data_IF_518456460094
#
_entry.id   IF_518456460094
#
_cell.length_a   1.000
_cell.length_b   1.000
_cell.length_c   1.000
_cell.angle_alpha   90.00
_cell.angle_beta   90.00
_cell.angle_gamma   90.00
#
_symmetry.space_group_name_H-M   'P 1'
#
loop_
_entity.id
_entity.type
_entity.pdbx_description
1 polymer ?
#
# COMPACT_ATOMS: atom_id res chain seq x y z
N UNK A 1 3.90 -20.67 0.05
CA UNK A 1 2.52 -21.09 0.57
C UNK A 1 2.32 -22.10 -0.74
N UNK A 2 2.07 -23.17 -0.14
CA UNK A 2 2.04 -25.04 -1.13
C UNK A 2 0.33 -24.90 -1.16
N UNK A 3 -0.23 -24.47 -2.37
CA UNK A 3 -2.11 -25.14 -2.42
C UNK A 3 -1.81 -26.19 -3.64
N UNK A 4 -2.48 -27.25 -2.68
CA UNK A 4 -2.86 -28.35 -3.55
C UNK A 4 -4.38 -28.08 -4.36
N UNK A 5 -4.81 -27.59 -5.52
CA UNK A 5 -5.74 -27.52 -6.34
C UNK A 5 -6.32 -28.77 -6.53
N UNK A 6 -7.76 -29.71 -5.87
CA UNK A 6 -8.05 -30.45 -5.81
C UNK A 6 -9.26 -30.33 -6.55
N UNK A 7 -8.97 -30.90 -7.72
CA UNK A 7 -9.74 -31.06 -9.29
C UNK A 7 -9.52 -32.71 -9.47
N UNK A 8 -8.98 -33.58 -8.61
CA UNK A 8 -8.85 -34.89 -9.17
C UNK A 8 -7.76 -35.46 -10.01
N UNK A 9 -6.86 -34.41 -10.72
CA UNK A 9 -5.95 -34.61 -11.16
C UNK A 9 -4.64 -33.98 -10.57
N UNK A 10 -3.19 -34.81 -10.55
CA UNK A 10 -2.27 -34.69 -9.73
C UNK A 10 -0.88 -33.79 -10.73
N UNK A 11 -2.20 -32.79 -11.42
CA UNK A 11 -1.45 -31.88 -12.22
C UNK A 11 -1.27 -30.15 -11.32
N UNK A 12 -0.10 -30.38 -11.83
CA UNK A 12 0.77 -28.35 -11.24
C UNK A 12 0.31 -28.56 -9.83
N UNK A 13 1.53 -28.92 -8.60
CA UNK A 13 1.77 -28.22 -7.47
C UNK A 13 2.17 -26.57 -8.12
N UNK A 14 1.20 -26.01 -7.78
CA UNK A 14 1.60 -24.38 -8.26
C UNK A 14 2.50 -23.57 -7.01
N UNK A 15 3.99 -23.28 -7.06
CA UNK A 15 4.37 -22.98 -5.76
C UNK A 15 4.48 -21.30 -5.63
N UNK A 16 4.33 -20.73 -5.01
CA UNK A 16 4.61 -18.98 -5.20
C UNK A 16 5.61 -18.97 -4.10
N UNK A 17 6.19 -17.68 -4.36
CA UNK A 17 7.36 -17.56 -3.38
C UNK A 17 7.50 -16.06 -3.46
N UNK A 18 6.69 -15.39 -2.62
CA UNK A 18 6.62 -13.78 -2.40
C UNK A 18 8.05 -13.24 -1.56
N UNK A 19 8.81 -12.16 -1.85
CA UNK A 19 9.59 -12.11 -1.30
C UNK A 19 9.45 -11.24 -0.12
N UNK A 20 8.50 -10.62 0.50
CA UNK A 20 7.75 -10.38 1.67
C UNK A 20 6.42 -10.57 1.81
N UNK A 21 6.33 -11.31 3.03
CA UNK A 21 4.74 -11.09 3.44
C UNK A 21 4.72 -10.57 4.74
N UNK A 22 3.58 -9.58 4.93
CA UNK A 22 3.59 -9.01 6.04
C UNK A 22 2.41 -9.69 6.68
N UNK A 23 2.62 -9.26 8.05
CA UNK A 23 1.58 -10.29 8.83
C UNK A 23 1.00 -8.95 10.22
N UNK A 24 -0.32 -9.01 10.47
CA UNK A 24 -0.47 -8.42 11.52
C UNK A 24 -1.45 -9.72 12.19
N UNK A 25 -0.65 -9.89 13.59
CA UNK A 25 -1.72 -11.03 13.95
C UNK A 25 -1.39 -12.64 13.48
N UNK A 26 -0.60 -12.59 12.70
CA UNK A 26 -0.61 -14.34 11.98
C UNK A 26 -1.20 -14.11 10.69
N UNK A 27 -1.61 -12.97 10.46
CA UNK A 27 -2.91 -12.72 9.28
C UNK A 27 -2.16 -12.00 8.07
N UNK A 28 -1.40 -12.76 7.05
CA UNK A 28 -1.33 -11.96 5.72
C UNK A 28 -2.29 -10.53 4.71
N UNK A 29 -1.78 -9.37 5.44
CA UNK A 29 -1.93 -7.80 5.00
C UNK A 29 -1.35 -7.56 3.56
N UNK A 30 -0.22 -7.60 3.58
CA UNK A 30 0.51 -7.29 2.58
C UNK A 30 1.30 -8.33 2.00
N UNK A 31 1.38 -8.18 0.33
CA UNK A 31 2.43 -9.03 -0.33
C UNK A 31 3.55 -7.59 -0.87
N UNK A 32 4.57 -8.14 -0.80
CA UNK A 32 5.74 -7.03 -1.03
C UNK A 32 6.69 -7.79 -1.98
N UNK A 33 6.82 -7.77 -3.52
CA UNK A 33 7.58 -8.26 -4.31
C UNK A 33 8.87 -7.24 -4.92
N UNK A 34 9.83 -7.80 -4.58
CA UNK A 34 11.23 -6.77 -5.03
C UNK A 34 11.61 -7.40 -6.09
N UNK A 35 12.11 -6.72 -7.16
CA UNK A 35 12.76 -6.42 -7.84
C UNK A 35 14.67 -5.83 -8.33
N UNK A 36 15.21 -6.66 -8.67
CA UNK A 36 16.67 -6.47 -8.97
C UNK A 36 16.97 -5.89 -9.81
N UNK A 37 17.55 -4.23 -9.73
CA UNK A 37 18.12 -3.69 -11.01
C UNK A 37 18.93 -3.87 -11.98
N UNK A 38 19.63 -4.94 -11.63
CA UNK A 38 20.92 -5.48 -12.63
C UNK A 38 20.59 -6.41 -13.91
N UNK A 39 19.08 -7.00 -13.61
CA UNK A 39 19.14 -7.24 -14.51
C UNK A 39 17.97 -7.07 -15.70
N UNK A 40 18.43 -7.37 -16.88
CA UNK A 40 17.47 -6.65 -18.23
C UNK A 40 16.15 -7.16 -18.24
N UNK A 41 15.00 -6.56 -18.12
CA UNK A 41 13.39 -6.22 -17.81
C UNK A 41 13.10 -6.79 -16.54
N UNK A 42 13.75 -6.80 -15.55
CA UNK A 42 13.50 -6.49 -14.24
C UNK A 42 12.94 -5.46 -13.42
N UNK A 43 11.78 -5.19 -13.41
CA UNK A 43 11.23 -4.03 -13.24
C UNK A 43 10.11 -3.96 -12.22
N UNK A 44 9.49 -3.05 -11.82
CA UNK A 44 8.11 -2.89 -10.37
C UNK A 44 7.23 -3.34 -11.36
N UNK A 45 7.26 -2.94 -12.91
CA UNK A 45 6.01 -3.82 -13.67
C UNK A 45 6.01 -5.15 -14.01
N UNK A 46 6.97 -5.50 -13.59
CA UNK A 46 7.32 -7.19 -13.87
C UNK A 46 6.87 -7.79 -12.49
N UNK A 47 7.05 -6.80 -11.45
CA UNK A 47 6.31 -7.36 -9.94
C UNK A 47 5.21 -7.32 -10.07
N UNK A 48 4.72 -6.51 -10.56
CA UNK A 48 3.03 -6.12 -10.34
C UNK A 48 2.37 -7.62 -11.18
N UNK A 49 2.76 -7.97 -12.33
CA UNK A 49 2.52 -9.35 -13.26
C UNK A 49 2.54 -10.39 -12.35
N UNK A 50 4.25 -10.41 -11.46
CA UNK A 50 3.98 -11.26 -10.93
C UNK A 50 3.07 -11.54 -9.98
N UNK A 51 2.64 -10.82 -8.93
CA UNK A 51 1.79 -10.66 -7.87
C UNK A 51 0.49 -11.10 -8.41
N UNK A 52 0.50 -10.62 -9.54
CA UNK A 52 -1.00 -11.19 -10.38
C UNK A 52 -1.33 -12.38 -11.05
N UNK A 53 -0.04 -13.07 -11.23
CA UNK A 53 0.18 -14.89 -11.24
C UNK A 53 0.04 -15.19 -9.74
N UNK A 54 0.35 -14.51 -8.71
CA UNK A 54 0.54 -15.21 -7.21
C UNK A 54 -0.89 -15.50 -6.52
N UNK A 55 -1.99 -14.25 -6.82
CA UNK A 55 -3.16 -14.36 -6.55
C UNK A 55 -3.64 -14.98 -7.56
N UNK A 56 -3.68 -15.92 -8.52
CA UNK A 56 -4.06 -16.96 -9.72
C UNK A 56 -3.82 -18.16 -8.97
N UNK A 57 -2.87 -18.22 -8.58
CA UNK A 57 -2.06 -19.98 -8.05
C UNK A 57 -2.08 -19.88 -6.81
N UNK A 58 -2.47 -19.14 -6.06
CA UNK A 58 -2.25 -19.34 -4.53
C UNK A 58 -3.89 -18.25 -3.94
N UNK A 59 -4.92 -18.53 -4.10
CA UNK A 59 -5.61 -17.29 -4.03
C UNK A 59 -6.39 -17.51 -2.05
N UNK A 60 -5.22 -18.25 -1.59
CA UNK A 60 -5.88 -18.55 -0.56
C UNK A 60 -5.54 -17.50 0.34
N UNK A 61 -3.85 -17.05 0.25
CA UNK A 61 -2.90 -16.39 0.48
C UNK A 61 -3.58 -14.52 0.70
N UNK A 62 -4.18 -14.40 -0.36
CA UNK A 62 -4.73 -13.20 -0.88
C UNK A 62 -6.49 -12.83 -0.24
N UNK A 63 -6.73 -13.93 0.50
CA UNK A 63 -7.94 -13.39 0.81
C UNK A 63 -8.29 -12.49 1.93
N UNK A 64 -7.27 -12.43 3.25
CA UNK A 64 -7.12 -11.24 3.68
C UNK A 64 -6.18 -10.30 3.30
N UNK A 65 -5.46 -10.64 2.36
CA UNK A 65 -4.30 -9.46 2.04
C UNK A 65 -5.32 -8.32 1.45
N UNK A 66 -4.71 -7.00 2.12
CA UNK A 66 -5.49 -6.28 1.69
C UNK A 66 -4.73 -5.10 0.73
N UNK A 67 -3.51 -5.01 0.47
CA UNK A 67 -2.90 -4.43 -0.67
C UNK A 67 -1.78 -5.46 -1.06
N UNK A 68 -0.86 -4.76 -2.63
CA UNK A 68 0.25 -5.74 -2.64
C UNK A 68 1.08 -4.40 -3.15
N UNK A 69 2.43 -4.89 -2.96
CA UNK A 69 3.62 -3.77 -3.21
C UNK A 69 4.65 -4.24 -4.06
N UNK A 70 4.70 -3.56 -5.11
CA UNK A 70 6.11 -3.95 -5.81
C UNK A 70 7.02 -2.83 -6.24
N UNK A 71 8.56 -2.84 -6.06
CA UNK A 71 9.97 -2.17 -5.68
C UNK A 71 10.96 -2.77 -6.83
N UNK A 72 11.46 -1.84 -7.14
CA UNK A 72 12.94 -2.22 -8.09
C UNK A 72 13.85 -1.38 -7.39
N UNK A 73 13.87 -1.00 -6.32
CA UNK A 73 14.86 0.03 -6.24
C UNK A 73 14.85 1.21 -6.55
N UNK A 74 14.54 1.31 -7.53
CA UNK A 74 13.83 3.11 -8.12
C UNK A 74 12.49 3.50 -7.55
N UNK A 75 11.74 2.89 -7.71
CA UNK A 75 10.17 3.14 -7.62
C UNK A 75 9.55 2.00 -6.44
N UNK A 76 8.58 2.48 -6.02
CA UNK A 76 8.23 1.92 -4.94
C UNK A 76 5.98 1.51 -5.68
N UNK A 77 5.35 1.28 -6.22
CA UNK A 77 4.11 0.89 -6.09
C UNK A 77 3.06 0.23 -5.18
N UNK A 78 2.64 0.88 -4.48
CA UNK A 78 1.20 -0.42 -3.71
C UNK A 78 -0.42 0.06 -4.39
N UNK A 79 -1.33 -0.82 -4.81
CA UNK A 79 -2.72 -1.09 -5.01
C UNK A 79 -2.75 -2.33 -4.15
N UNK A 80 -4.53 -2.00 -4.41
CA UNK A 80 -5.38 -2.84 -3.85
C UNK A 80 -5.14 -4.16 -4.33
N UNK A 81 -5.37 -5.36 -3.65
CA UNK A 81 -5.36 -6.53 -3.76
C UNK A 81 -6.30 -6.87 -5.05
N UNK A 82 -6.18 -7.82 -6.31
CA UNK A 82 -7.33 -7.65 -7.39
C UNK A 82 -7.11 -6.37 -8.16
N UNK A 83 -6.44 -5.26 -8.22
CA UNK A 83 -6.01 -4.48 -8.91
C UNK A 83 -5.18 -4.31 -9.94
N UNK A 84 -5.53 -3.71 -11.38
CA UNK A 84 -5.15 -3.56 -12.53
C UNK A 84 -3.76 -2.69 -12.37
N UNK A 85 -2.34 -3.16 -12.85
CA UNK A 85 -0.96 -2.26 -12.98
C UNK A 85 -1.73 -1.13 -13.00
N UNK A 86 -2.39 -0.39 -13.25
CA UNK A 86 -2.87 1.16 -14.10
C UNK A 86 -3.39 1.87 -12.59
N UNK A 87 -3.39 0.82 -11.41
CA UNK A 87 -3.93 1.40 -9.89
C UNK A 87 -3.15 1.09 -9.08
N UNK A 88 -1.71 0.92 -9.61
CA UNK A 88 -0.52 0.58 -8.81
C UNK A 88 0.05 2.25 -8.32
N UNK A 89 -0.40 3.04 -7.12
CA UNK A 89 0.08 4.47 -7.14
C UNK A 89 1.80 3.99 -6.31
N UNK A 90 2.20 5.84 -6.56
CA UNK A 90 3.33 6.12 -5.54
C UNK A 90 2.77 6.25 -4.06
N UNK A 91 3.99 6.32 -3.14
CA UNK A 91 3.82 6.49 -1.95
C UNK A 91 4.80 7.77 -1.55
N UNK A 92 4.17 8.53 -0.92
CA UNK A 92 5.00 9.80 -1.26
C UNK A 92 5.15 10.60 0.64
N UNK A 93 6.17 10.47 1.08
CA UNK A 93 6.51 11.75 1.95
C UNK A 93 7.08 12.45 2.22
N UNK A 94 6.57 13.54 2.82
CA UNK A 94 6.90 15.03 2.83
C UNK A 94 7.55 15.27 3.71
N UNK A 95 7.45 14.91 5.13
CA UNK A 95 7.91 15.00 6.31
C UNK A 95 9.76 14.28 6.80
N UNK A 96 10.54 13.81 5.75
CA UNK A 96 11.51 13.37 5.94
C UNK A 96 11.72 12.10 6.31
N UNK A 97 12.41 11.56 7.21
CA UNK A 97 12.35 10.47 8.02
C UNK A 97 12.18 11.25 9.72
N UNK A 98 11.81 10.19 10.22
CA UNK A 98 11.15 10.91 11.80
C UNK A 98 12.57 10.82 12.24
N UNK A 99 12.38 11.98 13.66
CA UNK A 99 13.72 11.99 14.32
C UNK A 99 13.81 10.96 15.40
N UNK A 100 13.30 10.28 15.20
CA UNK A 100 13.47 8.91 16.15
C UNK A 100 14.45 7.88 15.20
N UNK A 101 14.32 8.36 13.92
CA UNK A 101 14.67 6.85 13.06
C UNK A 101 16.03 6.70 12.83
N UNK A 102 17.07 5.94 13.64
CA UNK A 102 18.33 5.68 14.02
C UNK A 102 19.24 5.56 12.55
N UNK A 103 19.79 6.69 11.89
CA UNK A 103 20.57 6.66 11.08
C UNK A 103 21.80 6.16 11.42
N UNK A 104 22.28 6.12 12.50
CA UNK A 104 23.64 5.74 13.30
C UNK A 104 23.94 4.23 13.17
N UNK A 105 23.15 3.53 12.69
CA UNK A 105 23.16 1.90 12.66
C UNK A 105 24.01 1.67 11.45
N UNK A 106 25.38 1.04 11.75
CA UNK A 106 26.06 0.53 10.80
C UNK A 106 25.28 -0.46 9.63
N UNK A 107 24.40 -1.12 9.56
CA UNK A 107 23.67 -1.13 8.64
C UNK A 107 23.15 -0.29 7.55
N UNK A 108 22.34 1.01 8.14
CA UNK A 108 21.70 1.80 7.49
C UNK A 108 23.23 3.01 7.04
N UNK A 109 24.05 3.00 7.34
CA UNK A 109 25.23 3.57 6.99
C UNK A 109 25.64 3.07 5.62
N UNK A 110 26.20 1.75 5.54
CA UNK A 110 26.26 0.60 4.83
C UNK A 110 25.52 1.08 3.64
N UNK A 111 24.27 1.14 3.75
CA UNK A 111 23.21 1.08 2.63
C UNK A 111 23.14 2.57 2.20
N UNK A 112 23.46 3.84 2.95
CA UNK A 112 23.57 4.87 2.57
C UNK A 112 25.11 5.18 1.37
N UNK A 113 25.94 4.30 2.09
CA UNK A 113 27.17 4.84 1.76
C UNK A 113 27.08 3.33 -0.11
N UNK A 114 25.75 3.12 -0.34
CA UNK A 114 26.03 2.75 -1.57
C UNK A 114 25.71 3.10 -2.91
N UNK A 115 26.07 2.77 -3.71
CA UNK A 115 25.64 3.42 -5.28
C UNK A 115 24.56 3.34 -5.63
N UNK A 116 23.90 2.43 -5.15
CA UNK A 116 22.56 2.12 -4.92
C UNK A 116 21.40 2.81 -4.77
N UNK A 117 21.99 3.58 -3.58
CA UNK A 117 21.45 3.91 -1.97
C UNK A 117 20.10 5.29 -3.02
N UNK A 118 18.35 4.76 -2.49
CA UNK A 118 17.47 5.85 -2.89
C UNK A 118 16.71 6.15 -1.51
N UNK A 119 17.09 7.32 -1.31
CA UNK A 119 16.22 7.94 -0.15
C UNK A 119 14.98 7.75 -0.33
N UNK A 120 14.45 8.09 -1.62
CA UNK A 120 12.91 8.50 -2.12
C UNK A 120 12.51 6.85 -1.68
N UNK A 121 12.78 6.25 -1.40
CA UNK A 121 12.45 4.21 -1.54
C UNK A 121 12.31 4.26 0.12
N UNK A 122 13.25 4.45 0.45
CA UNK A 122 13.51 4.70 2.37
C UNK A 122 12.12 5.25 3.13
N UNK A 123 12.34 6.58 1.75
CA UNK A 123 10.92 7.58 2.81
C UNK A 123 9.86 7.08 2.15
N UNK A 124 9.58 5.99 1.15
CA UNK A 124 8.37 5.62 0.98
C UNK A 124 8.21 4.28 1.63
N UNK A 125 8.64 3.74 1.81
CA UNK A 125 8.80 2.37 2.44
C UNK A 125 8.54 2.81 4.18
N UNK A 126 9.14 4.01 4.68
CA UNK A 126 9.19 4.19 6.09
C UNK A 126 7.58 4.97 6.25
N UNK A 127 7.20 5.52 5.45
CA UNK A 127 5.71 6.49 5.17
C UNK A 127 4.81 5.58 5.21
N UNK A 128 4.33 4.32 3.89
CA UNK A 128 3.85 3.41 3.93
C UNK A 128 3.46 1.96 5.11
N UNK A 129 4.79 1.97 5.49
CA UNK A 129 4.84 1.06 6.62
C UNK A 129 4.91 1.41 8.11
N UNK A 130 5.34 2.71 8.39
CA UNK A 130 4.94 2.79 9.92
C UNK A 130 3.87 2.03 10.47
N UNK A 131 3.77 1.97 11.79
CA UNK A 131 2.86 1.20 12.54
C UNK A 131 1.61 2.11 12.55
N UNK A 132 1.70 3.23 12.30
CA UNK A 132 0.28 4.61 12.88
C UNK A 132 -0.17 4.21 10.89
N UNK A 133 0.85 4.69 10.31
CA UNK A 133 -0.03 5.10 8.62
C UNK A 133 -0.42 3.29 8.13
N UNK A 134 0.23 2.55 8.39
CA UNK A 134 -0.59 0.80 7.77
C UNK A 134 -1.63 0.29 8.67
N UNK A 135 -1.91 0.49 9.92
CA UNK A 135 -3.53 0.17 11.15
C UNK A 135 -4.20 1.40 9.99
N UNK A 136 -3.74 2.92 10.11
CA UNK A 136 -4.80 3.66 9.50
C UNK A 136 -5.55 3.43 8.09
N UNK A 137 -4.04 3.06 7.46
CA UNK A 137 -5.05 2.46 5.78
C UNK A 137 -5.81 1.19 6.38
N UNK A 138 -5.51 0.55 7.00
CA UNK A 138 -6.05 -0.88 6.67
C UNK A 138 -7.47 -0.63 7.43
N UNK A 139 -7.87 0.08 8.62
CA UNK A 139 -8.86 0.64 8.33
C UNK A 139 -9.92 1.38 8.70
N UNK A 140 -9.36 2.19 8.02
CA UNK A 140 -10.00 3.46 6.65
C UNK A 140 -10.06 4.02 5.17
N UNK A 141 -9.11 3.01 4.69
CA UNK A 141 -8.53 3.74 2.87
C UNK A 141 -8.46 2.35 2.40
N UNK A 142 -9.67 1.43 2.92
CA UNK A 142 -9.80 0.36 1.93
C UNK A 142 -11.50 0.50 1.88
N UNK A 143 -11.84 0.37 0.68
CA UNK A 143 -13.17 0.52 -0.15
C UNK A 143 -13.89 -0.42 -0.47
N UNK A 144 -14.57 -1.07 -0.86
CA UNK A 144 -15.41 -1.92 -2.09
C UNK A 144 -16.38 -1.37 -2.50
N UNK A 145 -16.29 -1.23 -3.60
CA UNK A 145 -17.42 -0.84 -4.94
C UNK A 145 -17.66 -1.80 -6.09
N UNK A 146 -18.84 -2.15 -6.22
CA UNK A 146 -19.51 -3.09 -7.01
C UNK A 146 -20.03 -2.23 -8.42
N UNK A 147 -19.30 -2.70 -9.15
CA UNK A 147 -19.49 -2.24 -10.63
C UNK A 147 -20.05 -3.42 -11.49
N UNK A 148 -21.14 -3.52 -12.36
CA UNK A 148 -21.39 -4.64 -13.46
C UNK A 148 -21.39 -6.10 -12.17
N UNK A 149 -21.69 -6.39 -11.27
CA UNK A 149 -22.01 -7.51 -10.73
C UNK A 149 -20.43 -7.52 -9.94
N UNK A 150 -19.06 -7.24 -10.26
CA UNK A 150 -18.10 -7.14 -9.42
C UNK A 150 -17.56 -6.24 -8.62
N UNK A 151 -17.47 -7.04 -7.82
CA UNK A 151 -16.71 -6.20 -6.76
C UNK A 151 -14.99 -5.92 -6.66
N UNK A 152 -14.80 -4.54 -6.72
CA UNK A 152 -13.50 -4.00 -6.65
C UNK A 152 -13.24 -3.43 -5.44
N UNK A 153 -11.87 -4.12 -5.19
CA UNK A 153 -11.18 -3.33 -3.74
C UNK A 153 -10.52 -1.83 -4.19
N UNK A 154 -10.77 -1.20 -3.28
CA UNK A 154 -9.95 0.14 -3.86
C UNK A 154 -9.10 0.70 -2.51
N UNK A 155 -7.89 0.80 -2.42
CA UNK A 155 -7.17 1.51 -1.39
C UNK A 155 -6.80 3.11 -1.86
N UNK A 156 -6.98 3.87 -1.01
CA UNK A 156 -6.38 5.02 -0.88
C UNK A 156 -4.86 5.55 -1.59
N UNK A 157 -5.35 6.67 -2.93
CA UNK A 157 -3.71 7.45 -2.54
C UNK A 157 -2.98 8.11 -2.21
N UNK A 158 -1.93 8.36 -1.85
CA UNK A 158 -1.16 9.17 -0.88
C UNK A 158 -1.77 10.42 -0.29
N UNK A 159 -1.91 10.97 -1.79
CA UNK A 159 -2.36 12.42 -1.51
C UNK A 159 -3.97 12.11 -1.12
N UNK A 160 -5.26 11.33 -1.21
CA UNK A 160 -5.59 11.51 -0.39
C UNK A 160 -5.75 10.61 1.00
N UNK A 161 -4.99 10.00 1.24
CA UNK A 161 -4.77 10.10 2.94
C UNK A 161 -4.25 11.02 3.23
N UNK A 162 -3.63 12.19 2.92
CA UNK A 162 -3.10 13.21 3.74
C UNK A 162 -4.12 14.27 4.42
N UNK A 163 -5.18 14.32 2.31
CA UNK A 163 -5.97 15.57 2.25
C UNK A 163 -7.08 14.77 3.56
N UNK A 164 -7.40 13.99 3.24
CA UNK A 164 -8.39 13.16 4.82
C UNK A 164 -8.23 13.66 6.12
N UNK A 165 -6.89 13.06 6.39
CA UNK A 165 -5.84 13.26 7.69
C UNK A 165 -6.11 15.17 7.78
N UNK A 166 -5.29 15.78 7.10
CA UNK A 166 -5.74 16.75 7.66
C UNK A 166 -7.02 17.75 7.57
N UNK A 167 -7.66 17.24 6.93
CA UNK A 167 -9.33 17.35 7.34
C UNK A 167 -9.76 16.86 8.66
N UNK A 168 -9.19 16.16 9.25
CA UNK A 168 -9.74 15.24 10.03
C UNK A 168 -9.05 15.61 11.42
N UNK A 169 -7.97 16.41 11.12
CA UNK A 169 -7.33 16.74 12.14
C UNK A 169 -7.78 18.58 12.57
N UNK A 170 -8.14 19.35 11.23
CA UNK A 170 -8.79 20.63 11.77
C UNK A 170 -9.91 20.63 12.36
N UNK A 171 -10.75 19.75 11.89
CA UNK A 171 -12.26 19.36 12.58
C UNK A 171 -12.03 19.21 14.24
N UNK A 172 -10.94 18.10 14.66
CA UNK A 172 -10.68 18.04 16.13
C UNK A 172 -9.71 19.26 16.60
N UNK A 173 -9.27 20.20 16.18
CA UNK A 173 -8.41 21.42 16.44
C UNK A 173 -9.83 22.77 17.02
N UNK A 174 -11.06 22.33 16.11
CA UNK A 174 -11.85 23.00 16.23
C UNK A 174 -11.16 24.75 16.15
N UNK A 175 -10.34 25.11 15.41
CA UNK A 175 -9.87 26.51 15.77
C UNK A 175 -10.10 27.12 14.50
N UNK A 176 -10.22 26.55 13.40
CA UNK A 176 -10.84 27.00 12.16
C UNK A 176 -11.86 26.23 11.30
N UNK A 177 -13.30 26.37 10.73
CA UNK A 177 -14.31 25.94 10.62
C UNK A 177 -14.50 25.80 8.79
N UNK A 178 -12.87 26.42 8.07
CA UNK A 178 -13.17 26.34 6.63
C UNK A 178 -11.77 25.97 6.07
N UNK A 179 -11.76 25.40 5.22
CA UNK A 179 -10.52 24.96 4.43
C UNK A 179 -10.94 24.91 2.91
N UNK A 180 -9.46 24.64 2.15
CA UNK A 180 -9.61 23.90 0.59
C UNK A 180 -8.55 22.75 0.29
N UNK A 181 -9.09 21.82 0.20
CA UNK A 181 -8.71 20.92 -0.77
C UNK A 181 -8.45 20.81 -2.08
N UNK A 182 -7.23 21.34 -2.69
CA UNK A 182 -7.01 21.11 -4.12
C UNK A 182 -6.46 20.33 -4.91
N UNK A 183 -7.63 19.08 -5.38
CA UNK A 183 -6.85 18.51 -5.89
C UNK A 183 -7.21 18.35 -7.84
N UNK A 184 -6.08 17.80 -8.55
CA UNK A 184 -6.48 17.90 -9.69
C UNK A 184 -7.70 16.94 -10.74
N UNK A 185 -8.84 17.23 -11.82
CA UNK A 185 -9.32 16.75 -12.32
C UNK A 185 -9.00 15.07 -12.29
N UNK A 186 -9.51 14.04 -12.24
CA UNK A 186 -9.12 12.41 -11.90
C UNK A 186 -8.51 12.22 -10.51
N UNK A 187 -8.49 13.50 -9.62
CA UNK A 187 -7.84 12.79 -8.36
C UNK A 187 -8.71 11.66 -7.69
N UNK A 188 -9.56 11.66 -7.53
CA UNK A 188 -10.42 10.73 -6.64
C UNK A 188 -11.53 11.37 -5.36
N UNK A 189 -11.56 12.82 -5.96
CA UNK A 189 -11.97 14.02 -4.86
C UNK A 189 -13.39 12.81 -3.99
N UNK A 190 -14.37 12.17 -4.63
CA UNK A 190 -15.23 11.53 -4.34
C UNK A 190 -14.90 10.48 -3.06
N UNK A 191 -13.76 9.83 -3.31
CA UNK A 191 -13.21 8.68 -2.27
C UNK A 191 -12.59 9.78 -1.10
N UNK A 192 -11.95 10.79 -1.14
CA UNK A 192 -11.23 11.36 -0.34
C UNK A 192 -12.75 12.26 0.46
N UNK A 193 -13.31 12.34 -0.17
CA UNK A 193 -14.88 12.76 0.70
C UNK A 193 -15.37 11.85 1.69
N UNK A 194 -15.58 10.32 1.16
CA UNK A 194 -16.21 9.26 1.48
C UNK A 194 -15.26 9.14 2.73
N UNK A 195 -13.43 8.80 2.67
CA UNK A 195 -12.57 8.63 3.74
C UNK A 195 -12.77 9.55 4.84
N UNK A 196 -12.80 10.99 4.23
CA UNK A 196 -13.04 11.59 5.75
C UNK A 196 -14.62 11.35 6.59
N UNK A 197 -15.85 11.26 5.68
CA UNK A 197 -16.88 10.80 6.16
C UNK A 197 -16.56 10.21 7.17
N UNK A 198 -16.16 9.01 6.23
CA UNK A 198 -15.95 7.45 7.18
C UNK A 198 -14.98 7.90 8.40
N UNK A 199 -13.74 8.50 8.51
CA UNK A 199 -13.25 8.92 9.55
C UNK A 199 -13.94 9.76 10.70
N UNK A 200 -14.59 11.24 10.15
CA UNK A 200 -15.43 12.26 11.19
C UNK A 200 -16.46 10.87 11.90
N UNK A 201 -17.26 10.71 11.30
CA UNK A 201 -17.98 9.88 11.89
C UNK A 201 -17.62 8.65 13.15
N UNK A 202 -16.49 8.15 13.17
CA UNK A 202 -15.92 7.41 14.35
C UNK A 202 -15.21 8.33 15.15
N UNK A 203 -15.59 9.64 15.36
CA UNK A 203 -14.88 10.17 15.92
C UNK A 203 -16.62 10.76 17.16
N UNK A 204 -16.06 10.17 19.16
CA UNK A 204 -16.92 10.56 19.92
C UNK A 204 -17.48 11.79 19.95
N UNK A 205 -16.73 12.89 19.69
CA UNK A 205 -16.83 14.40 19.91
C UNK A 205 -17.87 14.31 18.39
N UNK A 206 -17.95 14.12 17.90
CA UNK A 206 -18.97 14.23 16.75
C UNK A 206 -20.58 13.47 16.42
N UNK A 207 -20.61 12.42 17.93
CA UNK A 207 -21.63 12.01 17.77
C UNK A 207 -22.66 12.01 18.66
#
# INVERSE_FOLDING_TARGET
FRQTITNGKWEDYKHIRPDIVLLINGIPVVVIECKFLGTEGSTWQEGIKQLDRYQRHSPKLFISNCFNVSTDGHMLKYGATGSPSKFFFEWKYDNGLPADFDESTSEFQAIEDSEDYNPYIDQAVYGLFNHDTILDLLNNFIVFETVDNETIKKISRYQQYRATNKVVERVIEGKMHWGLVWHTQGSGKSLTMLFTAWKLRKLPQLN
#
